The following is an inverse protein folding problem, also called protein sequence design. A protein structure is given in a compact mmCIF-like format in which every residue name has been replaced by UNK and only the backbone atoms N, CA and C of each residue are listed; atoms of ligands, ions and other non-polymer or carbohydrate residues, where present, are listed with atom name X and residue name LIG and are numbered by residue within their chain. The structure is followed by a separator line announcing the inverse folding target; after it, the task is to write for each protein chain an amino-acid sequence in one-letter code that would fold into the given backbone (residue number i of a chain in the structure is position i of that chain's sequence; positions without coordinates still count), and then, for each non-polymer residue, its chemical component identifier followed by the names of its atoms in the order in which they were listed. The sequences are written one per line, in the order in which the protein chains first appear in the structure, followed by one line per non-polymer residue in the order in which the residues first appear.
data_IF_506032466663
#
_entry.id   IF_506032466663
#
_cell.length_a   1.000
_cell.length_b   1.000
_cell.length_c   1.000
_cell.angle_alpha   90.00
_cell.angle_beta   90.00
_cell.angle_gamma   90.00
#
_symmetry.space_group_name_H-M   'P 1'
#
loop_
_entity.id
_entity.type
_entity.pdbx_description
1 polymer ?
#
# COMPACT_ATOMS: atom_id res chain seq x y z
N UNK A 1 -26.67 -66.74 16.91
CA UNK A 1 -25.12 -65.93 17.34
C UNK A 1 -25.07 -65.30 16.50
N UNK A 2 -23.93 -65.64 15.29
CA UNK A 2 -23.63 -65.33 13.94
C UNK A 2 -23.99 -64.31 13.32
N UNK A 3 -25.59 -63.66 13.63
CA UNK A 3 -25.94 -62.35 12.89
C UNK A 3 -25.95 -60.88 14.22
N UNK A 4 -25.75 -61.32 15.49
CA UNK A 4 -25.72 -60.41 16.44
C UNK A 4 -24.12 -60.18 16.23
N UNK A 5 -23.01 -61.15 15.88
CA UNK A 5 -21.67 -60.76 15.94
C UNK A 5 -21.40 -59.86 14.87
N UNK A 6 -22.11 -59.71 13.80
CA UNK A 6 -22.01 -59.35 12.45
C UNK A 6 -22.55 -57.60 12.38
N UNK A 7 -23.53 -57.47 13.31
CA UNK A 7 -24.47 -56.30 13.93
C UNK A 7 -22.98 -55.56 14.74
N UNK A 8 -22.29 -55.76 15.86
CA UNK A 8 -21.46 -55.39 16.37
C UNK A 8 -20.43 -55.00 16.04
N UNK A 9 -19.75 -55.55 14.69
CA UNK A 9 -18.53 -55.78 14.26
C UNK A 9 -19.35 -53.97 13.45
N UNK A 10 -20.61 -54.24 12.60
CA UNK A 10 -21.14 -52.81 12.12
C UNK A 10 -21.00 -51.54 12.68
N UNK A 11 -21.63 -51.81 13.83
CA UNK A 11 -21.47 -50.63 14.95
C UNK A 11 -20.65 -50.21 15.22
N UNK A 12 -19.11 -51.50 15.70
CA UNK A 12 -17.82 -50.47 16.03
C UNK A 12 -17.40 -49.88 14.53
N UNK A 13 -17.71 -50.29 13.48
CA UNK A 13 -17.00 -49.55 11.79
C UNK A 13 -17.18 -48.13 12.18
N UNK A 14 -19.19 -47.83 12.37
CA UNK A 14 -20.13 -46.75 12.66
C UNK A 14 -19.46 -45.61 13.54
N UNK A 15 -18.87 -46.36 14.14
CA UNK A 15 -18.13 -45.33 15.79
C UNK A 15 -16.81 -44.78 15.25
N UNK A 16 -16.03 -45.81 14.79
CA UNK A 16 -15.37 -45.57 14.23
C UNK A 16 -15.05 -44.57 13.07
N UNK A 17 -15.79 -44.37 12.45
CA UNK A 17 -15.76 -43.26 10.90
C UNK A 17 -16.52 -42.25 11.98
N UNK A 18 -17.25 -42.16 12.72
CA UNK A 18 -18.07 -41.20 13.10
C UNK A 18 -16.52 -39.91 14.34
N UNK A 19 -15.81 -41.08 14.79
CA UNK A 19 -14.66 -40.25 15.30
C UNK A 19 -13.50 -39.71 14.75
N UNK A 20 -13.42 -40.45 13.49
CA UNK A 20 -12.51 -39.45 12.14
C UNK A 20 -13.09 -39.30 11.60
N UNK A 21 -15.05 -38.26 11.43
CA UNK A 21 -15.31 -36.90 10.83
C UNK A 21 -15.22 -36.62 11.90
N UNK A 22 -15.52 -36.19 13.13
CA UNK A 22 -15.27 -34.84 13.96
C UNK A 22 -13.52 -34.82 14.36
N UNK A 23 -12.71 -35.62 13.75
CA UNK A 23 -11.68 -35.36 14.26
C UNK A 23 -11.34 -34.34 12.59
N UNK A 24 -11.33 -35.06 11.43
CA UNK A 24 -11.66 -34.04 10.35
C UNK A 24 -11.94 -32.54 10.46
N UNK A 25 -13.10 -32.86 11.22
CA UNK A 25 -13.90 -31.23 11.68
C UNK A 25 -13.48 -30.40 11.94
N UNK A 26 -12.28 -31.26 13.37
CA UNK A 26 -12.07 -30.40 14.51
C UNK A 26 -10.53 -30.04 13.64
N UNK A 27 -10.11 -30.81 12.88
CA UNK A 27 -8.85 -30.15 12.05
C UNK A 27 -8.75 -29.71 11.12
N UNK A 28 -9.75 -29.40 10.14
CA UNK A 28 -10.78 -28.58 9.37
C UNK A 28 -10.28 -27.30 10.09
N UNK A 29 -11.44 -27.38 11.02
CA UNK A 29 -11.91 -25.65 11.52
C UNK A 29 -10.47 -25.28 12.13
N UNK A 30 -9.03 -25.88 12.63
CA UNK A 30 -8.03 -25.61 12.70
C UNK A 30 -7.09 -24.96 11.66
N UNK A 31 -7.40 -25.27 10.18
CA UNK A 31 -6.85 -24.89 8.86
C UNK A 31 -7.64 -23.24 9.10
N UNK A 32 -6.69 -22.58 9.14
CA UNK A 32 -6.83 -21.40 9.03
C UNK A 32 -6.48 -21.31 7.84
N UNK A 33 -7.78 -21.01 7.05
CA UNK A 33 -7.78 -21.13 5.18
C UNK A 33 -7.35 -19.08 5.29
N UNK A 34 -6.33 -18.82 5.32
CA UNK A 34 -6.38 -17.04 4.78
C UNK A 34 -6.99 -17.21 3.43
N UNK A 35 -8.13 -16.16 3.49
CA UNK A 35 -8.55 -15.53 1.54
C UNK A 35 -7.37 -14.67 1.12
N UNK A 36 -7.04 -15.34 -0.13
CA UNK A 36 -6.03 -15.12 -0.79
C UNK A 36 -6.76 -14.03 -1.86
N UNK A 37 -6.13 -12.71 -1.27
CA UNK A 37 -6.50 -11.19 -2.44
C UNK A 37 -5.44 -10.52 -2.83
N UNK A 38 -5.89 -10.31 -4.03
CA UNK A 38 -4.84 -9.64 -5.30
C UNK A 38 -5.36 -8.25 -5.00
N UNK A 39 -4.80 -6.85 -4.77
CA UNK A 39 -4.21 -5.68 -4.48
C UNK A 39 -5.60 -5.07 -5.75
N UNK A 40 -4.55 -5.42 -6.88
CA UNK A 40 -5.63 -5.34 -8.43
C UNK A 40 -6.69 -5.28 -8.35
N UNK A 41 -7.52 -6.13 -7.81
CA UNK A 41 -8.75 -6.77 -8.36
C UNK A 41 -9.53 -6.77 -6.90
N UNK A 42 -9.09 -5.80 -6.03
CA UNK A 42 -9.62 -5.24 -4.80
C UNK A 42 -10.98 -4.43 -4.73
N UNK A 43 -12.21 -4.33 -4.56
CA UNK A 43 -13.45 -3.59 -4.51
C UNK A 43 -13.44 -2.45 -3.18
N UNK A 44 -14.04 -1.52 -3.46
CA UNK A 44 -14.08 -0.55 -2.61
C UNK A 44 -15.00 -1.42 -1.31
N UNK A 45 -15.94 -2.49 -1.38
CA UNK A 45 -16.74 -2.88 -0.26
C UNK A 45 -15.85 -4.12 0.63
N UNK A 46 -14.86 -4.46 -0.21
CA UNK A 46 -13.70 -5.64 0.15
C UNK A 46 -13.21 -5.02 1.13
N UNK A 47 -12.11 -4.05 0.45
CA UNK A 47 -10.69 -3.14 1.74
C UNK A 47 -12.05 -2.32 3.04
N UNK A 48 -13.10 -1.87 2.69
CA UNK A 48 -13.78 -1.61 3.59
C UNK A 48 -14.23 -2.70 4.86
N UNK A 49 -14.42 -4.02 4.38
CA UNK A 49 -14.09 -4.65 5.05
C UNK A 49 -13.15 -5.44 5.62
N UNK A 50 -12.04 -5.16 5.02
CA UNK A 50 -10.60 -5.52 5.85
C UNK A 50 -10.42 -4.27 6.77
N UNK A 51 -10.67 -3.24 6.12
CA UNK A 51 -10.29 -2.43 7.52
C UNK A 51 -10.91 -2.09 8.17
N UNK A 52 -12.07 -2.51 8.25
CA UNK A 52 -13.00 -2.39 10.08
C UNK A 52 -12.04 -3.98 10.52
N UNK A 53 -11.75 -5.06 10.29
CA UNK A 53 -11.45 -5.69 10.95
C UNK A 53 -10.21 -5.89 11.26
N UNK A 54 -9.27 -4.60 11.23
CA UNK A 54 -7.76 -4.43 11.61
C UNK A 54 -8.08 -3.06 12.24
N UNK A 55 -8.94 -2.34 12.76
CA UNK A 55 -9.34 -1.31 13.36
C UNK A 55 -8.80 -0.16 12.20
N UNK A 56 -8.36 0.06 11.34
CA UNK A 56 -7.80 1.07 10.33
C UNK A 56 -9.38 1.63 9.62
N UNK A 57 -9.11 3.03 10.66
CA UNK A 57 -9.95 4.29 9.97
C UNK A 57 -9.35 5.34 8.53
N UNK A 58 -10.49 5.19 7.82
CA UNK A 58 -10.32 6.11 6.45
C UNK A 58 -10.34 7.65 7.02
N UNK A 59 -9.61 8.64 6.60
CA UNK A 59 -9.43 9.90 6.78
C UNK A 59 -9.21 10.82 5.46
N UNK A 60 -10.18 11.93 5.27
CA UNK A 60 -10.12 12.89 4.36
C UNK A 60 -9.51 14.05 4.81
N UNK A 61 -8.00 14.47 4.23
CA UNK A 61 -7.78 15.58 4.49
C UNK A 61 -7.63 16.52 3.22
N UNK A 62 -8.13 17.80 2.90
CA UNK A 62 -8.22 18.34 2.17
C UNK A 62 -6.85 19.43 2.27
N UNK A 63 -6.39 19.27 0.57
CA UNK A 63 -5.31 20.46 0.08
C UNK A 63 -4.86 21.53 1.01
N UNK A 64 -5.93 22.28 1.74
CA UNK A 64 -5.93 23.73 2.27
C UNK A 64 -5.38 23.61 3.79
N UNK A 65 -5.73 22.36 4.26
CA UNK A 65 -5.36 21.78 5.72
C UNK A 65 -3.80 21.46 5.50
N UNK A 66 -3.23 21.71 4.67
CA UNK A 66 -1.51 21.39 5.12
C UNK A 66 -0.82 22.61 4.71
N UNK A 67 0.46 22.84 5.49
CA UNK A 67 1.09 23.71 5.35
C UNK A 67 1.78 24.19 4.70
N UNK A 68 2.38 25.06 3.85
CA UNK A 68 2.77 25.94 2.95
C UNK A 68 3.85 24.86 2.03
N UNK A 69 3.90 24.50 0.84
CA UNK A 69 4.37 24.29 0.03
C UNK A 69 5.26 24.75 -1.07
N UNK A 70 6.32 24.59 -1.52
CA UNK A 70 7.15 25.14 -2.90
C UNK A 70 6.03 24.36 -3.65
N UNK A 71 5.61 24.39 -4.72
CA UNK A 71 4.71 23.75 -5.54
C UNK A 71 5.91 23.62 -6.74
N UNK A 72 6.25 22.05 -7.43
CA UNK A 72 7.09 22.01 -8.22
C UNK A 72 6.01 21.64 -9.66
N UNK A 73 6.50 22.98 -10.52
CA UNK A 73 5.54 23.12 -12.20
C UNK A 73 6.49 22.21 -12.82
N UNK A 74 5.46 21.48 -13.35
CA UNK A 74 6.38 20.32 -14.34
C UNK A 74 5.14 20.26 -15.59
N UNK A 75 5.27 19.77 -16.61
CA UNK A 75 4.16 19.71 -17.43
C UNK A 75 3.81 18.21 -17.24
N UNK A 76 2.71 18.07 -17.78
CA UNK A 76 1.65 16.37 -17.64
C UNK A 76 2.49 15.76 -18.04
N UNK A 77 2.37 14.16 -17.87
CA UNK A 77 2.88 13.31 -18.38
C UNK A 77 1.60 12.61 -19.72
N UNK A 78 2.35 12.77 -21.57
CA UNK A 78 1.15 12.36 -22.50
C UNK A 78 1.48 11.12 -22.25
N UNK A 79 -0.02 10.13 -22.47
CA UNK A 79 0.00 8.95 -22.64
C UNK A 79 0.13 8.77 -24.26
N UNK A 80 0.82 7.88 -24.80
CA UNK A 80 1.12 7.55 -26.05
C UNK A 80 -0.08 6.40 -26.35
N UNK A 81 -0.37 5.91 -27.36
CA UNK A 81 -1.51 4.76 -27.98
C UNK A 81 -0.95 3.37 -27.51
N UNK A 82 0.65 3.10 -27.18
CA UNK A 82 0.31 2.15 -26.85
C UNK A 82 0.09 1.61 -25.68
N UNK A 83 0.03 0.03 -24.58
CA UNK A 83 -0.22 -0.51 -23.91
C UNK A 83 0.50 0.76 -22.35
N UNK A 84 -0.17 0.04 -21.51
CA UNK A 84 0.63 0.87 -20.26
C UNK A 84 1.98 0.50 -19.73
N UNK A 85 1.74 -0.53 -19.48
CA UNK A 85 2.85 -1.01 -19.49
C UNK A 85 4.62 -0.87 -20.27
N UNK A 86 3.77 -0.51 -21.76
CA UNK A 86 4.78 -0.85 -22.61
C UNK A 86 5.70 1.20 -22.79
N UNK A 87 4.69 1.92 -21.83
CA UNK A 87 5.03 3.14 -21.52
C UNK A 87 5.73 3.72 -20.06
N UNK A 88 5.87 2.64 -18.87
CA UNK A 88 6.10 2.67 -17.94
C UNK A 88 7.98 3.47 -17.57
N UNK A 89 8.42 2.71 -18.94
CA UNK A 89 10.21 3.15 -18.82
C UNK A 89 10.23 5.11 -19.07
N UNK A 90 9.13 5.76 -20.00
CA UNK A 90 8.54 6.80 -20.16
C UNK A 90 8.04 7.54 -18.86
N UNK A 91 7.45 6.94 -18.28
CA UNK A 91 6.71 7.40 -16.98
C UNK A 91 7.72 7.74 -15.89
N UNK A 92 8.86 6.87 -16.11
CA UNK A 92 9.50 6.75 -14.78
C UNK A 92 11.06 7.99 -14.81
N UNK A 93 10.98 7.80 -16.16
CA UNK A 93 11.92 9.19 -16.98
C UNK A 93 11.24 10.68 -16.69
N UNK A 94 9.86 10.61 -16.81
CA UNK A 94 9.17 11.86 -16.52
C UNK A 94 9.48 11.81 -15.05
N UNK A 95 8.85 11.09 -14.16
CA UNK A 95 9.24 11.42 -12.48
C UNK A 95 10.50 12.04 -12.41
N UNK A 96 11.82 11.23 -12.93
CA UNK A 96 13.13 11.51 -12.49
C UNK A 96 13.19 12.60 -12.93
N UNK A 97 12.62 13.80 -13.68
CA UNK A 97 12.96 14.82 -14.42
C UNK A 97 12.36 15.89 -13.52
N UNK A 98 10.67 15.56 -13.10
CA UNK A 98 9.83 16.13 -12.73
C UNK A 98 10.25 16.37 -11.61
N UNK A 99 10.78 15.23 -10.90
CA UNK A 99 11.12 15.63 -9.31
C UNK A 99 12.36 15.61 -9.06
N UNK A 100 13.64 15.96 -10.23
CA UNK A 100 15.44 15.90 -9.93
C UNK A 100 15.75 15.33 -8.34
N UNK A 101 15.57 14.56 -7.83
CA UNK A 101 15.85 13.95 -6.38
C UNK A 101 17.41 13.71 -6.54
N UNK A 102 17.42 14.21 -5.39
CA UNK A 102 19.10 14.09 -5.14
C UNK A 102 20.00 12.63 -5.02
N UNK A 103 20.99 12.57 -5.45
CA UNK A 103 21.98 11.61 -5.87
C UNK A 103 21.98 10.48 -4.33
N UNK A 104 21.19 9.58 -4.59
CA UNK A 104 20.83 8.35 -3.68
C UNK A 104 20.00 8.26 -3.63
N UNK A 105 18.69 8.81 -3.99
CA UNK A 105 17.33 8.25 -4.25
C UNK A 105 17.26 8.53 -5.76
N UNK A 106 16.56 7.30 -5.70
CA UNK A 106 16.16 6.71 -7.11
C UNK A 106 14.45 6.88 -7.41
N UNK A 107 13.93 6.83 -8.72
CA UNK A 107 12.70 6.64 -8.98
C UNK A 107 12.70 5.40 -10.24
N UNK A 108 12.33 3.98 -9.67
CA UNK A 108 12.31 2.84 -10.14
C UNK A 108 11.21 2.22 -11.05
N UNK A 109 11.11 1.62 -12.27
CA UNK A 109 10.34 0.87 -12.87
C UNK A 109 10.18 -0.48 -11.96
N UNK A 110 9.08 -0.75 -12.05
CA UNK A 110 8.70 -2.01 -10.35
C UNK A 110 7.16 -2.79 -11.07
N UNK A 111 7.13 -2.26 -12.17
CA UNK A 111 5.67 -2.84 -12.72
C UNK A 111 5.77 -4.36 -13.01
N UNK A 112 7.00 -5.04 -13.57
CA UNK A 112 6.98 -6.66 -13.60
C UNK A 112 7.68 -7.16 -11.87
N UNK A 113 7.36 -6.78 -10.74
CA UNK A 113 8.02 -7.22 -9.90
C UNK A 113 6.74 -7.12 -9.21
N UNK A 114 5.82 -8.29 -9.58
CA UNK A 114 4.16 -8.63 -8.78
C UNK A 114 4.47 -9.42 -7.47
N UNK A 115 5.68 -9.33 -6.78
CA UNK A 115 5.61 -10.58 -6.05
C UNK A 115 5.44 -10.29 -4.67
N UNK A 116 4.94 -9.08 -3.59
CA UNK A 116 4.13 -8.61 -2.80
C UNK A 116 3.38 -9.30 -1.99
N UNK A 117 4.01 -9.96 -0.98
CA UNK A 117 2.51 -10.52 -0.43
C UNK A 117 2.51 -10.37 1.35
N UNK A 118 1.33 -10.13 1.76
CA UNK A 118 1.34 -9.53 3.38
C UNK A 118 -0.01 -10.12 3.94
N UNK A 119 0.43 -10.95 5.22
CA UNK A 119 -0.63 -11.47 5.71
C UNK A 119 -1.00 -10.73 7.13
N UNK A 120 -2.26 -10.38 6.50
CA UNK A 120 -3.13 -9.57 7.73
C UNK A 120 -3.77 -10.80 8.74
N UNK A 121 -3.63 -10.82 9.55
CA UNK A 121 -3.95 -12.25 10.66
C UNK A 121 -5.74 -11.91 11.30
N UNK A 122 -5.50 -10.10 11.43
CA UNK A 122 -6.81 -10.15 12.31
C UNK A 122 -7.86 -9.73 10.85
N UNK A 123 -7.49 -9.90 9.82
CA UNK A 123 -8.39 -9.80 8.87
C UNK A 123 -9.19 -11.22 8.20
N UNK A 124 -7.98 -12.23 8.42
CA UNK A 124 -8.10 -13.47 7.92
C UNK A 124 -7.67 -13.38 6.26
N UNK A 125 -6.54 -12.52 5.66
CA UNK A 125 -6.45 -12.48 4.46
C UNK A 125 -4.83 -12.35 3.95
N UNK A 126 -4.35 -12.98 2.84
CA UNK A 126 -3.32 -12.13 2.41
C UNK A 126 -3.46 -11.69 0.91
N UNK A 127 -2.56 -10.82 1.30
CA UNK A 127 -2.99 -9.31 0.04
C UNK A 127 -2.01 -10.39 -0.60
N UNK A 128 -1.72 -10.01 -2.33
CA UNK A 128 -0.87 -9.90 -3.51
C UNK A 128 -0.57 -8.79 -4.06
N UNK A 129 0.11 -8.57 -4.76
CA UNK A 129 0.61 -7.52 -5.83
C UNK A 129 1.56 -7.00 -5.86
N UNK A 130 1.70 -5.75 -6.68
CA UNK A 130 2.70 -4.62 -6.53
C UNK A 130 2.16 -3.39 -7.24
N UNK A 131 3.10 -2.67 -7.70
CA UNK A 131 2.55 -1.49 -7.87
C UNK A 131 3.72 -0.93 -9.37
N UNK A 132 3.73 0.15 -10.15
CA UNK A 132 4.00 -0.11 -11.14
C UNK A 132 5.32 0.81 -10.99
N UNK A 133 5.22 1.56 -10.11
CA UNK A 133 6.62 2.91 -10.01
C UNK A 133 7.09 2.91 -8.08
N UNK A 134 8.29 2.52 -8.01
CA UNK A 134 8.66 2.75 -6.84
C UNK A 134 9.62 3.48 -6.84
N UNK A 135 9.35 4.93 -5.58
CA UNK A 135 10.47 5.86 -5.23
C UNK A 135 10.75 5.95 -3.66
N UNK A 136 12.29 6.18 -3.79
CA UNK A 136 12.98 5.71 -2.33
C UNK A 136 14.79 6.26 -2.25
N UNK A 137 15.24 6.19 -1.03
CA UNK A 137 16.41 6.36 -0.64
C UNK A 137 17.42 5.15 -1.24
N UNK A 138 18.37 4.88 -1.71
CA UNK A 138 18.82 4.06 -2.23
C UNK A 138 18.77 2.54 -2.76
N UNK A 139 18.20 1.60 -2.13
CA UNK A 139 18.08 0.71 -2.73
C UNK A 139 16.27 0.39 -1.99
N UNK A 140 15.95 0.82 -1.37
CA UNK A 140 14.79 0.72 -0.47
C UNK A 140 13.68 2.17 -1.35
N UNK A 141 12.67 1.54 -1.01
CA UNK A 141 11.42 2.42 -1.64
C UNK A 141 10.38 2.53 -0.70
N UNK A 142 9.87 3.52 -0.17
CA UNK A 142 9.07 3.91 0.92
C UNK A 142 7.74 4.95 -0.03
N UNK A 143 8.01 4.83 -1.82
CA UNK A 143 6.72 5.51 -2.03
C UNK A 143 6.48 4.51 -3.51
N UNK A 144 5.16 3.88 -3.53
CA UNK A 144 4.76 3.27 -4.69
C UNK A 144 4.00 4.00 -5.35
N UNK A 145 3.92 4.12 -6.49
CA UNK A 145 3.28 5.33 -7.50
C UNK A 145 2.23 3.96 -8.39
N UNK A 146 1.27 4.18 -8.83
CA UNK A 146 0.23 3.48 -9.41
C UNK A 146 -0.27 4.58 -10.43
N UNK A 147 -0.19 4.08 -11.55
CA UNK A 147 0.09 5.42 -12.61
C UNK A 147 -0.98 4.57 -13.76
N UNK A 148 -1.70 5.30 -14.48
CA UNK A 148 -2.52 5.01 -14.94
C UNK A 148 -3.12 5.90 -16.18
N UNK A 149 -3.43 5.33 -17.48
CA UNK A 149 -4.00 6.36 -18.60
C UNK A 149 -5.01 6.98 -18.14
N UNK A 150 -6.07 6.76 -17.15
CA UNK A 150 -6.85 7.71 -17.33
C UNK A 150 -7.52 7.60 -15.83
N UNK A 151 -7.98 8.72 -15.32
CA UNK A 151 -9.00 8.98 -13.75
C UNK A 151 -10.35 7.30 -13.36
N UNK A 152 -10.64 7.10 -14.94
CA UNK A 152 -11.45 5.79 -15.01
C UNK A 152 -10.90 4.69 -14.39
N UNK A 153 -9.09 4.80 -14.50
CA UNK A 153 -8.53 3.50 -14.13
C UNK A 153 -7.97 3.83 -12.83
N UNK A 154 -8.18 4.48 -12.14
CA UNK A 154 -7.82 4.96 -10.60
C UNK A 154 -8.36 4.62 -9.76
N UNK A 155 -8.09 3.27 -9.42
CA UNK A 155 -9.17 2.19 -7.97
C UNK A 155 -8.77 2.90 -6.97
N UNK A 156 -9.48 3.37 -5.86
CA UNK A 156 -8.63 3.42 -4.28
C UNK A 156 -8.35 2.38 -3.52
N UNK A 157 -9.01 1.20 -3.79
CA UNK A 157 -9.31 0.30 -3.07
C UNK A 157 -8.16 -0.46 -3.04
N UNK A 158 -7.57 -0.76 -4.48
CA UNK A 158 -6.09 -0.59 -5.07
C UNK A 158 -5.14 -0.22 -4.05
N UNK A 159 -5.03 0.90 -4.31
CA UNK A 159 -3.93 2.06 -3.96
C UNK A 159 -3.78 1.93 -2.45
N UNK A 160 -5.69 1.77 -1.71
CA UNK A 160 -5.06 1.29 -0.09
C UNK A 160 -4.75 -0.23 0.07
N UNK A 161 -4.76 -0.90 -0.73
CA UNK A 161 -4.56 -2.45 -0.93
C UNK A 161 -2.88 -2.55 -0.73
N UNK A 162 -2.67 -1.66 -1.55
CA UNK A 162 -0.80 -1.53 -2.32
C UNK A 162 0.03 -0.91 -0.67
N UNK A 163 -0.95 0.13 -0.59
CA UNK A 163 0.11 0.60 1.20
C UNK A 163 -0.23 0.07 2.05
N UNK A 164 -1.47 -0.81 2.40
CA UNK A 164 -1.27 -2.25 3.30
C UNK A 164 0.05 -2.97 2.81
N UNK A 165 0.31 -3.27 1.78
CA UNK A 165 1.64 -4.37 0.92
C UNK A 165 2.82 -4.07 1.31
N UNK A 166 2.57 -2.29 0.88
CA UNK A 166 4.12 -1.72 1.32
C UNK A 166 4.35 -0.98 3.07
N UNK A 167 3.43 -1.31 3.67
CA UNK A 167 3.70 -1.35 5.21
C UNK A 167 4.17 -2.31 5.60
N UNK A 168 4.65 -3.57 5.17
CA UNK A 168 4.86 -4.88 5.79
C UNK A 168 6.12 -5.26 6.84
N UNK A 169 6.30 -3.85 7.53
CA UNK A 169 7.58 -3.85 8.16
C UNK A 169 9.19 -3.01 7.43
N UNK A 170 8.44 -1.97 6.53
CA UNK A 170 9.84 -1.20 6.16
C UNK A 170 10.17 -0.36 7.64
N UNK A 171 11.73 0.32 7.29
CA UNK A 171 11.56 0.81 8.29
C UNK A 171 11.45 2.12 8.22
N UNK A 172 10.80 2.53 6.62
CA UNK A 172 10.42 3.76 6.19
C UNK A 172 8.74 3.88 6.16
N UNK A 173 8.45 4.86 6.22
CA UNK A 173 6.93 5.45 6.33
C UNK A 173 6.39 4.89 5.12
N UNK A 174 5.33 4.26 4.71
CA UNK A 174 4.75 3.89 3.33
C UNK A 174 3.48 5.49 2.85
N UNK A 175 3.84 5.40 1.35
CA UNK A 175 2.90 6.63 1.20
C UNK A 175 2.88 5.64 -0.23
N UNK A 176 1.54 5.62 -0.63
CA UNK A 176 1.13 5.39 -2.07
C UNK A 176 0.54 6.37 -3.09
N UNK A 177 0.59 6.84 -3.77
CA UNK A 177 0.52 7.58 -4.76
C UNK A 177 -0.63 7.16 -5.88
N UNK A 178 -1.68 7.11 -6.24
CA UNK A 178 -2.83 6.99 -7.02
C UNK A 178 -2.81 7.60 -8.44
N UNK A 179 -2.35 8.04 -9.47
CA UNK A 179 -2.28 9.27 -10.70
C UNK A 179 -2.83 8.62 -12.19
N UNK A 180 -2.98 9.58 -12.40
CA UNK A 180 -3.04 9.91 -14.12
C UNK A 180 -2.33 10.19 -14.71
N UNK A 181 -1.15 10.26 -14.25
CA UNK A 181 -0.25 11.70 -14.50
C UNK A 181 -0.45 12.53 -14.58
N UNK A 182 -1.65 12.92 -15.53
CA UNK A 182 -2.01 14.53 -15.74
C UNK A 182 -3.13 15.24 -14.40
N UNK A 183 -4.35 14.91 -14.36
CA UNK A 183 -4.97 15.77 -13.51
C UNK A 183 -5.85 15.05 -11.96
N UNK A 184 -5.74 13.90 -12.16
CA UNK A 184 -5.98 13.28 -11.21
C UNK A 184 -4.74 12.75 -10.26
N UNK A 185 -4.74 13.31 -8.70
CA UNK A 185 -3.69 12.60 -8.01
C UNK A 185 -4.53 12.90 -6.46
N UNK A 186 -4.27 11.40 -6.30
CA UNK A 186 -4.59 11.26 -4.52
C UNK A 186 -3.18 10.37 -4.44
N UNK A 187 -3.00 11.15 -3.12
CA UNK A 187 -1.88 10.84 -1.87
C UNK A 187 -2.71 9.45 -1.01
N UNK A 188 -1.90 8.63 -1.12
CA UNK A 188 -2.53 7.39 0.76
C UNK A 188 -1.12 7.26 1.42
N UNK A 189 -1.75 7.21 2.73
CA UNK A 189 -0.13 7.09 3.40
C UNK A 189 -1.13 6.89 5.22
N UNK A 190 -0.13 6.24 6.16
CA UNK A 190 -1.13 5.61 7.04
C UNK A 190 -0.66 6.97 8.31
N UNK A 191 -0.82 6.98 9.09
CA UNK A 191 -1.14 7.84 10.50
C UNK A 191 -1.00 7.81 11.56
N UNK A 192 -0.75 7.62 12.44
CA UNK A 192 -1.35 7.23 14.07
C UNK A 192 -1.99 8.29 14.35
N UNK A 193 -3.05 8.54 15.57
CA UNK A 193 -3.59 9.27 15.80
C UNK A 193 -4.27 8.78 17.60
N UNK A 194 -4.31 9.15 18.35
CA UNK A 194 -4.99 8.57 19.57
C UNK A 194 -4.69 6.68 19.78
N UNK A 195 -3.61 5.98 19.42
CA UNK A 195 -3.80 5.18 19.35
C UNK A 195 -4.44 3.98 18.65
N UNK A 196 -4.97 4.86 17.24
CA UNK A 196 -5.31 4.10 16.05
C UNK A 196 -4.93 5.04 15.01
N UNK A 197 -4.74 3.44 13.90
CA UNK A 197 -4.38 3.61 12.54
C UNK A 197 -5.03 4.65 11.87
N UNK A 198 -4.85 5.32 10.89
CA UNK A 198 -5.55 6.14 10.11
C UNK A 198 -5.04 6.04 8.62
N UNK A 199 -5.92 5.36 7.75
CA UNK A 199 -5.12 5.55 6.07
C UNK A 199 -5.78 7.36 5.88
N UNK A 200 -5.06 7.95 5.90
CA UNK A 200 -4.74 9.67 5.23
C UNK A 200 -5.48 9.37 3.86
N UNK A 201 -6.43 10.08 3.29
CA UNK A 201 -6.38 10.31 1.82
C UNK A 201 -6.02 11.88 1.41
N UNK A 202 -5.57 12.06 0.40
CA UNK A 202 -5.25 13.28 0.00
C UNK A 202 -5.53 13.73 -1.72
N UNK A 203 -6.69 14.73 -1.89
CA UNK A 203 -6.66 14.82 -3.40
C UNK A 203 -6.16 16.63 -3.77
N UNK A 204 -4.61 16.47 -4.51
CA UNK A 204 -4.16 17.54 -4.86
C UNK A 204 -4.12 18.25 -5.83
N UNK A 205 -3.60 18.75 -6.85
CA UNK A 205 -3.32 19.13 -7.60
C UNK A 205 -1.73 18.78 -8.32
N UNK A 206 -0.92 18.24 -9.48
CA UNK A 206 -0.14 17.58 -9.93
C UNK A 206 0.97 18.57 -8.83
N UNK A 207 0.83 19.79 -9.27
CA UNK A 207 2.41 20.31 -8.74
C UNK A 207 2.85 20.68 -7.29
N UNK A 208 1.40 20.25 -6.62
CA UNK A 208 1.56 19.80 -4.91
C UNK A 208 1.87 18.49 -4.51
N UNK A 209 1.62 17.65 -5.25
CA UNK A 209 1.58 15.83 -5.50
C UNK A 209 3.16 15.90 -5.61
N UNK A 210 3.62 16.68 -6.86
CA UNK A 210 5.10 16.47 -7.05
C UNK A 210 6.17 16.88 -5.91
N UNK A 211 5.74 18.03 -5.19
CA UNK A 211 6.45 19.19 -3.83
C UNK A 211 6.43 17.33 -2.62
N UNK A 212 4.87 17.17 -2.33
CA UNK A 212 4.93 16.08 -1.32
C UNK A 212 5.75 15.11 -1.46
N UNK A 213 5.65 14.38 -3.22
CA UNK A 213 6.32 12.87 -2.79
C UNK A 213 7.92 13.71 -2.65
N UNK A 214 8.48 14.23 -3.84
CA UNK A 214 9.68 14.58 -3.31
C UNK A 214 10.33 15.27 -2.04
N UNK A 215 9.17 16.15 -1.41
CA UNK A 215 9.65 16.36 -0.01
C UNK A 215 10.07 14.68 1.38
N UNK A 216 9.09 14.07 0.86
CA UNK A 216 8.45 12.73 1.54
C UNK A 216 9.93 11.98 1.46
N UNK A 217 10.29 11.34 0.41
CA UNK A 217 11.15 10.66 0.17
C UNK A 217 12.53 11.02 0.55
N UNK A 218 13.21 12.26 0.56
CA UNK A 218 14.09 13.06 1.89
C UNK A 218 13.64 12.89 2.81
N UNK A 219 12.28 13.29 3.19
CA UNK A 219 12.63 13.10 4.85
C UNK A 219 13.05 11.48 5.40
N UNK A 220 12.30 11.04 4.58
CA UNK A 220 12.21 8.94 4.80
C UNK A 220 14.05 9.08 4.93
N UNK A 221 14.56 9.28 3.25
CA UNK A 221 15.69 9.20 3.42
C UNK A 221 17.03 10.06 4.30
N UNK A 222 16.73 10.86 5.35
CA UNK A 222 17.61 11.79 5.70
C UNK A 222 16.93 10.48 7.37
N UNK A 223 16.24 10.28 7.52
CA UNK A 223 15.60 9.48 9.07
C UNK A 223 16.02 8.16 8.96
N UNK A 224 16.52 7.41 7.60
CA UNK A 224 17.20 6.29 7.41
C UNK A 224 18.91 6.36 7.33
N UNK A 225 19.12 7.17 7.10
CA UNK A 225 20.62 7.65 7.09
C UNK A 225 21.10 7.96 8.44
N UNK A 226 20.28 8.80 9.01
CA UNK A 226 20.48 9.15 10.76
C UNK A 226 20.47 8.10 11.29
N UNK A 227 19.39 6.49 10.80
CA UNK A 227 19.17 5.60 11.55
C UNK A 227 20.57 4.78 11.53
N UNK A 228 21.10 4.52 10.37
CA UNK A 228 22.12 3.56 9.81
C UNK A 228 23.48 4.63 9.90
N UNK A 229 23.67 5.58 10.67
CA UNK A 229 24.58 6.30 11.12
C UNK A 229 25.35 6.76 9.58
N UNK A 230 24.80 6.93 8.45
CA UNK A 230 25.15 7.50 7.54
C UNK A 230 24.91 9.25 7.02
N UNK A 231 26.29 10.02 7.33
CA UNK A 231 25.99 10.88 6.97
C UNK A 231 26.08 11.71 5.71
N UNK A 232 25.99 10.78 4.47
CA UNK A 232 25.61 11.16 3.25
C UNK A 232 24.38 11.93 2.96
N UNK A 233 23.44 11.19 3.62
CA UNK A 233 22.06 11.76 3.14
C UNK A 233 21.76 12.25 4.47
N UNK A 234 22.35 13.46 4.54
CA UNK A 234 22.10 15.30 5.35
C UNK A 234 21.86 15.72 4.11
N UNK A 235 20.48 15.88 3.16
CA UNK A 235 19.88 16.79 2.20
C UNK A 235 19.44 18.16 3.42
N UNK A 236 20.21 19.25 3.30
CA UNK A 236 19.68 20.16 3.68
C UNK A 236 18.50 20.84 3.26
N UNK A 237 17.34 20.65 3.42
CA UNK A 237 16.26 21.73 2.44
C UNK A 237 15.62 21.79 4.28
N UNK A 238 14.52 22.85 4.15
CA UNK A 238 13.73 23.39 4.68
C UNK A 238 12.61 22.34 4.73
N UNK A 239 13.01 20.60 5.49
CA UNK A 239 11.89 19.52 5.35
C UNK A 239 10.75 20.16 6.37
N UNK A 240 9.86 20.63 5.55
CA UNK A 240 8.49 21.19 6.23
C UNK A 240 8.26 19.55 6.22
N UNK A 241 7.76 19.42 6.81
CA UNK A 241 7.19 17.67 6.94
C UNK A 241 5.87 17.72 5.57
N UNK A 242 5.98 16.82 4.81
CA UNK A 242 5.10 17.03 4.02
C UNK A 242 3.51 16.87 4.21
N UNK A 243 3.33 16.60 5.00
CA UNK A 243 1.87 15.89 5.48
C UNK A 243 1.61 16.39 7.23
N UNK A 244 2.07 17.96 7.45
CA UNK A 244 2.47 18.70 8.24
C UNK A 244 0.96 19.42 7.89
N UNK A 245 -0.44 19.23 9.13
CA UNK A 245 -1.46 19.54 9.11
C UNK A 245 -1.01 21.20 9.97
N UNK A 246 -1.75 22.63 9.39
CA UNK A 246 -1.80 23.36 9.81
C UNK A 246 -2.36 23.23 11.69
N UNK A 247 -1.52 23.58 12.56
CA UNK A 247 -2.08 23.67 13.85
C UNK A 247 -3.53 24.42 13.88
N UNK A 248 -4.30 23.68 13.85
CA UNK A 248 -5.83 24.56 14.56
C UNK A 248 -5.40 24.69 15.61
N UNK A 249 -5.81 25.84 16.25
CA UNK A 249 -5.62 26.80 17.29
C UNK A 249 -7.56 26.49 17.46
N UNK A 250 -7.53 25.37 18.38
CA UNK A 250 -9.16 25.69 18.62
C UNK A 250 -8.78 26.93 20.25
N UNK A 251 -9.71 28.23 19.67
CA UNK A 251 -9.94 28.48 20.55
C UNK A 251 -11.34 28.23 20.96
#
# INVERSE_FOLDING_TARGET
SRKHESNDALIGQLELMMEKVVKMEKTVAQLKFFDKVSVSNLSEKRIGEILNRIGVKQTTIAKEDFEKFYYIQYPSFEWGVEAEAQQMEEVVRWFNDALKLPRGFNVWDIHTDVYHQREIKSANVILTGGSEIAIGPRRTYCIWIEARKSMARCIKAQAIGELLLLDNNSALNPLVVLTDCNDFWDIFFIKKRNDENHIVRCTMDRSLALAVIKQFVIEEGNRLGKWIGDKTICVSGDVIEPLRRKAKIFY
#
